data_IF_075161890050
#
_entry.id   IF_075161890050
#
_cell.length_a   1.000
_cell.length_b   1.000
_cell.length_c   1.000
_cell.angle_alpha   90.00
_cell.angle_beta   90.00
_cell.angle_gamma   90.00
#
_symmetry.space_group_name_H-M   'P 1'
#
loop_
_entity.id
_entity.type
_entity.pdbx_description
1 polymer ?
#
# COMPACT_ATOMS: atom_id res chain seq x y z
N UNK A 1 -17.97 -2.49 4.83
CA UNK A 1 -17.16 -2.38 3.69
C UNK A 1 -17.23 -1.41 3.58
N UNK A 2 -18.28 -0.35 3.14
CA UNK A 2 -17.42 1.03 2.26
C UNK A 2 -16.65 1.84 3.22
N UNK A 3 -17.40 2.04 4.04
CA UNK A 3 -16.00 3.05 5.33
C UNK A 3 -15.02 2.15 5.47
N UNK A 4 -14.72 0.96 5.36
CA UNK A 4 -13.49 0.36 5.50
C UNK A 4 -12.81 1.04 4.81
N UNK A 5 -13.31 0.51 3.11
CA UNK A 5 -12.16 0.80 1.56
C UNK A 5 -12.39 2.07 2.09
N UNK A 6 -13.02 3.37 2.38
CA UNK A 6 -12.80 4.63 2.78
C UNK A 6 -11.77 5.22 3.60
N UNK A 7 -11.98 4.79 4.67
CA UNK A 7 -10.60 4.43 5.37
C UNK A 7 -9.51 4.17 4.82
N UNK A 8 -9.32 3.10 4.07
CA UNK A 8 -7.81 2.49 4.03
C UNK A 8 -7.78 3.57 2.45
N UNK A 9 -8.57 4.11 2.17
CA UNK A 9 -8.48 4.85 0.50
C UNK A 9 -7.96 5.97 0.90
N UNK A 10 -8.29 6.58 2.13
CA UNK A 10 -7.92 8.23 2.36
C UNK A 10 -6.25 8.02 3.51
N UNK A 11 -6.17 6.45 4.02
CA UNK A 11 -4.54 6.96 4.18
C UNK A 11 -3.85 6.30 3.21
N UNK A 12 -3.84 5.72 2.55
CA UNK A 12 -2.87 4.94 1.79
C UNK A 12 -2.82 5.57 0.43
N UNK A 13 -3.82 6.04 -0.37
CA UNK A 13 -3.76 7.22 -1.55
C UNK A 13 -3.45 8.56 -1.25
N UNK A 14 -2.05 8.42 -1.47
CA UNK A 14 -1.26 9.94 -1.05
C UNK A 14 -0.66 10.13 -2.43
N UNK A 15 -0.18 11.26 -2.92
CA UNK A 15 0.83 11.63 -3.71
C UNK A 15 2.16 11.33 -3.07
N UNK A 16 3.30 10.13 -3.48
CA UNK A 16 4.34 9.90 -3.06
C UNK A 16 5.26 11.33 -3.67
N UNK A 17 5.62 12.13 -2.80
CA UNK A 17 6.83 12.98 -2.74
C UNK A 17 7.97 12.22 -3.12
N UNK A 18 8.31 12.37 -4.88
CA UNK A 18 9.85 12.26 -5.05
C UNK A 18 10.26 13.23 -4.97
N UNK A 19 11.17 12.75 -3.86
CA UNK A 19 12.02 13.94 -3.44
C UNK A 19 13.20 14.06 -4.87
N UNK A 20 12.99 15.59 -5.32
CA UNK A 20 14.17 16.24 -6.08
C UNK A 20 15.47 15.76 -5.76
N UNK A 21 15.70 14.63 -4.98
CA UNK A 21 17.09 14.38 -5.08
C UNK A 21 17.90 13.35 -6.10
N UNK A 22 17.90 13.47 -6.70
CA UNK A 22 18.61 12.32 -7.84
C UNK A 22 19.81 13.39 -8.36
N UNK A 23 20.03 14.72 -7.87
CA UNK A 23 20.92 15.48 -8.43
C UNK A 23 22.48 15.93 -7.59
N UNK A 24 22.32 16.11 -6.03
CA UNK A 24 23.39 16.07 -5.57
C UNK A 24 23.38 15.45 -3.94
N UNK A 25 24.23 14.49 -3.94
CA UNK A 25 25.25 15.20 -3.03
C UNK A 25 26.30 13.44 -2.53
N UNK A 26 27.35 13.19 -3.71
CA UNK A 26 27.82 12.07 -3.83
C UNK A 26 28.76 11.29 -2.26
N UNK A 27 28.67 12.43 -1.09
CA UNK A 27 29.92 12.17 -0.14
C UNK A 27 28.96 12.21 1.28
N UNK A 28 28.28 11.62 1.93
CA UNK A 28 27.44 12.06 3.22
C UNK A 28 26.97 10.40 3.67
N UNK A 29 27.16 9.22 2.92
CA UNK A 29 26.69 7.93 3.17
C UNK A 29 26.73 7.27 4.24
N UNK A 30 25.84 7.46 5.38
CA UNK A 30 25.44 5.67 5.69
C UNK A 30 24.58 6.30 7.07
N UNK A 31 24.20 7.17 7.59
CA UNK A 31 23.14 7.59 9.04
C UNK A 31 21.87 8.38 7.96
N UNK A 32 22.10 9.29 6.97
CA UNK A 32 21.02 10.05 7.38
C UNK A 32 20.70 9.69 5.42
N UNK A 33 20.42 8.48 5.00
CA UNK A 33 20.07 8.11 3.73
C UNK A 33 19.24 6.93 4.56
N UNK A 34 19.23 6.50 5.34
CA UNK A 34 18.63 5.81 5.94
C UNK A 34 16.87 6.34 6.85
N UNK A 35 17.29 7.46 7.13
CA UNK A 35 16.13 8.15 7.93
C UNK A 35 15.20 8.58 6.50
N UNK A 36 15.95 9.13 5.07
CA UNK A 36 15.26 9.99 4.54
C UNK A 36 14.27 8.59 3.48
N UNK A 37 14.69 7.52 3.58
CA UNK A 37 13.78 6.72 3.04
C UNK A 37 12.66 5.84 4.05
N UNK A 38 12.16 6.42 5.20
CA UNK A 38 11.63 6.13 6.03
C UNK A 38 10.61 6.93 6.13
N UNK A 39 9.21 6.75 5.59
CA UNK A 39 8.26 7.67 5.68
C UNK A 39 7.43 7.79 7.39
N UNK A 40 7.99 8.54 7.74
CA UNK A 40 7.78 9.40 9.48
C UNK A 40 6.27 9.08 9.96
N UNK A 41 5.34 8.60 8.89
CA UNK A 41 3.79 8.24 9.25
C UNK A 41 4.22 6.84 9.28
N UNK A 42 4.77 5.94 9.13
CA UNK A 42 4.84 4.67 8.86
C UNK A 42 4.21 3.83 9.95
N UNK A 43 4.39 4.15 11.12
CA UNK A 43 3.68 3.77 12.48
C UNK A 43 2.38 3.62 12.29
N UNK A 44 1.37 4.51 11.39
CA UNK A 44 0.13 4.77 11.13
C UNK A 44 0.11 3.69 9.82
N UNK A 45 0.84 3.85 9.08
CA UNK A 45 0.67 3.02 7.74
C UNK A 45 0.59 1.81 8.08
N UNK A 46 1.62 1.18 9.21
CA UNK A 46 1.76 0.13 9.15
C UNK A 46 0.25 -0.85 9.43
N UNK A 47 -0.39 0.39 10.41
CA UNK A 47 -1.39 -0.02 10.89
C UNK A 47 -2.59 -0.72 9.80
N UNK A 48 -2.67 0.39 8.44
CA UNK A 48 -3.96 0.57 7.95
C UNK A 48 -3.03 -0.81 6.83
N UNK A 49 -2.14 -0.62 6.60
CA UNK A 49 -1.51 -1.89 5.61
C UNK A 49 -2.04 -3.40 6.13
N UNK A 50 -1.62 -3.80 7.35
CA UNK A 50 -2.16 -4.85 8.59
C UNK A 50 -3.46 -5.20 8.76
N UNK A 51 -4.31 -4.30 8.29
CA UNK A 51 -5.74 -4.22 8.55
C UNK A 51 -6.23 -4.67 7.02
N UNK A 52 -5.17 -3.73 6.32
CA UNK A 52 -6.29 -4.01 4.72
C UNK A 52 -5.51 -5.72 4.30
N UNK A 53 -4.45 -6.08 4.41
CA UNK A 53 -4.26 -7.38 4.70
C UNK A 53 -5.21 -8.46 5.39
N UNK A 54 -5.27 -8.40 6.16
CA UNK A 54 -5.93 -9.47 6.92
C UNK A 54 -7.63 -9.20 6.41
N UNK A 55 -7.65 -7.87 6.01
CA UNK A 55 -9.49 -7.37 5.82
C UNK A 55 -9.03 -8.71 4.25
N UNK A 56 -8.24 -8.80 2.93
CA UNK A 56 -8.34 -9.61 1.97
C UNK A 56 -8.51 -10.76 2.24
N UNK A 57 -7.30 -11.32 3.49
CA UNK A 57 -6.67 -12.29 3.80
C UNK A 57 -8.22 -13.38 4.22
N UNK A 58 -9.24 -12.68 5.35
CA UNK A 58 -10.42 -13.46 5.88
C UNK A 58 -11.21 -14.22 5.33
N UNK A 59 -11.72 -14.95 5.47
CA UNK A 59 -12.31 -16.14 4.82
C UNK A 59 -14.29 -15.46 4.92
N UNK A 60 -14.47 -14.40 5.73
CA UNK A 60 -15.41 -13.76 6.19
C UNK A 60 -15.35 -12.75 5.48
N UNK A 61 -14.77 -12.44 4.04
CA UNK A 61 -14.96 -11.43 3.56
C UNK A 61 -15.40 -11.72 2.44
N UNK A 62 -17.02 -11.56 2.53
CA UNK A 62 -18.10 -11.53 0.79
C UNK A 62 -16.80 -10.91 0.10
N UNK A 63 -16.67 -11.88 -1.24
CA UNK A 63 -16.01 -11.68 -2.22
C UNK A 63 -16.81 -10.85 -3.33
N UNK A 64 -18.20 -11.10 -3.49
CA UNK A 64 -19.49 -10.47 -4.26
C UNK A 64 -19.47 -9.16 -3.87
N UNK A 65 -19.02 -8.78 -2.11
CA UNK A 65 -18.97 -7.37 -1.70
C UNK A 65 -17.74 -6.94 -2.09
N UNK A 66 -16.82 -7.31 -2.10
CA UNK A 66 -15.11 -6.86 -2.18
C UNK A 66 -15.62 -6.22 -3.49
N UNK A 67 -15.58 -7.41 -4.47
CA UNK A 67 -15.35 -6.73 -6.13
C UNK A 67 -15.90 -5.37 -6.05
N UNK A 68 -17.04 -4.80 -5.19
CA UNK A 68 -17.83 -3.57 -5.66
C UNK A 68 -16.92 -2.37 -4.94
N UNK A 69 -16.04 -2.73 -3.55
CA UNK A 69 -15.37 -1.38 -3.28
C UNK A 69 -13.97 -1.72 -3.85
N UNK A 70 -13.32 -2.90 -3.92
CA UNK A 70 -12.08 -2.95 -4.26
C UNK A 70 -12.09 -2.80 -5.92
N UNK A 71 -12.67 -2.16 -6.51
CA UNK A 71 -12.68 -1.80 -8.10
C UNK A 71 -11.43 -1.24 -8.78
N UNK A 72 -11.41 -1.59 -10.40
CA UNK A 72 -10.40 -1.12 -11.15
C UNK A 72 -9.20 -0.02 -10.42
N UNK A 73 -10.58 1.11 -10.10
CA UNK A 73 -9.73 2.36 -9.94
C UNK A 73 -8.94 2.48 -8.65
N UNK A 74 -9.57 1.35 -7.68
CA UNK A 74 -8.73 1.26 -6.28
C UNK A 74 -7.30 0.24 -6.68
N UNK A 75 -7.41 -0.71 -7.19
CA UNK A 75 -6.66 -1.36 -7.74
C UNK A 75 -5.01 -0.52 -8.62
N UNK A 76 -5.76 0.00 -8.90
CA UNK A 76 -4.93 1.34 -10.13
C UNK A 76 -4.10 2.12 -9.19
N UNK A 77 -4.90 3.01 -7.84
CA UNK A 77 -3.91 3.62 -7.24
C UNK A 77 -3.43 2.88 -5.95
N UNK A 78 -3.40 1.65 -5.52
CA UNK A 78 -2.71 0.92 -4.96
C UNK A 78 -1.40 0.79 -5.73
N UNK A 79 -1.61 0.64 -7.47
CA UNK A 79 -0.32 0.05 -7.60
C UNK A 79 0.64 1.37 -7.87
N UNK A 80 -0.01 2.13 -8.36
CA UNK A 80 0.81 3.32 -8.12
C UNK A 80 1.95 3.60 -6.77
N UNK A 81 1.56 3.06 -5.70
CA UNK A 81 2.31 3.15 -4.30
C UNK A 81 3.33 2.13 -4.74
N UNK A 82 3.97 1.50 -5.59
CA UNK A 82 4.99 0.76 -5.29
C UNK A 82 5.96 1.17 -6.30
N UNK A 83 5.95 2.70 -6.32
CA UNK A 83 6.91 3.85 -6.58
C UNK A 83 7.56 4.25 -5.32
N UNK A 84 7.15 3.87 -4.03
CA UNK A 84 7.66 3.98 -2.98
C UNK A 84 8.76 3.91 -2.64
N UNK A 85 9.71 4.33 -1.84
CA UNK A 85 11.44 4.35 -1.75
C UNK A 85 11.46 3.69 -0.26
N UNK A 86 10.09 3.39 0.24
CA UNK A 86 10.23 2.71 1.50
C UNK A 86 10.01 1.55 1.28
N UNK A 87 11.01 0.75 1.53
CA UNK A 87 10.93 -0.56 1.37
C UNK A 87 10.13 -1.49 2.16
N UNK A 88 9.18 -1.28 3.41
CA UNK A 88 8.76 -1.61 3.91
C UNK A 88 7.10 -1.66 3.39
N UNK A 89 7.05 -0.61 2.92
CA UNK A 89 5.41 -0.10 2.35
C UNK A 89 5.47 -1.30 0.88
N UNK A 90 6.34 -1.44 0.04
CA UNK A 90 6.43 -1.78 -1.24
C UNK A 90 6.77 -3.90 -1.07
N UNK A 91 7.39 -3.79 0.70
CA UNK A 91 6.60 -5.01 1.02
C UNK A 91 5.20 -5.38 1.69
N UNK A 92 4.45 -4.92 2.07
CA UNK A 92 3.05 -4.63 2.18
C UNK A 92 2.22 -4.64 1.02
N UNK A 93 2.44 -3.98 0.22
CA UNK A 93 2.18 -3.96 -1.16
C UNK A 93 2.48 -4.97 -1.91
N UNK A 94 3.12 -6.03 -2.06
CA UNK A 94 3.56 -7.06 -2.25
C UNK A 94 2.87 -8.26 -1.77
N UNK A 95 2.62 -8.39 -0.29
CA UNK A 95 2.01 -9.02 0.25
C UNK A 95 0.10 -8.75 0.09
N UNK A 96 0.45 -7.80 0.01
CA UNK A 96 -1.24 -7.64 -0.84
C UNK A 96 -1.26 -7.92 -1.81
N UNK A 97 -1.10 -7.98 -3.02
CA UNK A 97 -1.06 -8.25 -4.15
C UNK A 97 -0.89 -10.42 -4.43
N UNK A 98 0.05 -10.80 -3.50
CA UNK A 98 -0.26 -12.24 -3.35
C UNK A 98 -1.21 -12.69 -2.70
N UNK A 99 -2.21 -12.17 -1.16
CA UNK A 99 -2.84 -12.19 -0.49
C UNK A 99 -4.27 -11.59 -1.79
N UNK A 100 -4.47 -10.53 -2.40
CA UNK A 100 -5.89 -10.03 -3.24
C UNK A 100 -5.50 -11.47 -4.36
N UNK A 101 -4.93 -11.53 -4.81
CA UNK A 101 -4.54 -13.10 -5.94
C UNK A 101 -5.06 -14.27 -5.71
N UNK A 102 -4.84 -14.67 -4.57
CA UNK A 102 -5.32 -16.17 -3.44
C UNK A 102 -6.61 -15.56 -3.40
N UNK A 103 -7.20 -14.82 -2.70
CA UNK A 103 -8.08 -14.30 -2.25
C UNK A 103 -9.84 -14.40 -2.86
N UNK A 104 -9.18 -13.67 -3.51
CA UNK A 104 -10.13 -12.30 -4.51
C UNK A 104 -10.07 -12.35 -6.17
N UNK A 105 -9.33 -12.31 -6.41
CA UNK A 105 -8.97 -12.59 -8.02
C UNK A 105 -9.97 -13.40 -8.81
N UNK A 106 -10.44 -14.55 -8.52
CA UNK A 106 -11.69 -15.08 -9.19
C UNK A 106 -12.66 -14.86 -9.24
N UNK A 107 -13.23 -13.92 -8.24
CA UNK A 107 -14.11 -12.94 -8.49
C UNK A 107 -14.58 -11.85 -9.59
N UNK A 108 -12.89 -11.83 -10.09
CA UNK A 108 -13.12 -10.37 -11.53
C UNK A 108 -13.15 -10.71 -12.94
N UNK A 109 -12.86 -12.09 -12.37
CA UNK A 109 -12.88 -13.06 -13.62
C UNK A 109 -14.39 -13.20 -14.03
#
# INVERSE_FOLDING_TARGET
MQETIKMVSINLFRTLTSSPCESKVLEAFDVEEEETLMDPAWPHLQIVYEFLLRFVASSETDAKFAKRYIDHSFVLRLLDLFDSEDLRERENLNQFCTAFMENLWYCYI
#
